data_IF_833015291301
#
_entry.id   IF_833015291301
#
_cell.length_a   1.000
_cell.length_b   1.000
_cell.length_c   1.000
_cell.angle_alpha   90.00
_cell.angle_beta   90.00
_cell.angle_gamma   90.00
#
_symmetry.space_group_name_H-M   'P 1'
#
loop_
_entity.id
_entity.type
_entity.pdbx_description
1 polymer ?
#
# COMPACT_ATOMS: atom_id res chain seq x y z
N UNK A 1 -18.81 25.87 -14.65
CA UNK A 1 -19.08 24.76 -13.85
C UNK A 1 -18.39 23.21 -14.43
N UNK A 2 -16.89 23.24 -14.28
CA UNK A 2 -16.38 21.92 -15.04
C UNK A 2 -16.63 20.94 -14.16
N UNK A 3 -17.61 20.09 -14.43
CA UNK A 3 -17.76 18.46 -13.65
C UNK A 3 -17.11 17.72 -14.90
N UNK A 4 -16.29 17.13 -14.81
CA UNK A 4 -15.78 15.91 -15.66
C UNK A 4 -14.04 16.42 -15.86
N UNK A 5 -13.84 16.23 -14.97
CA UNK A 5 -12.16 16.18 -15.16
C UNK A 5 -12.24 14.52 -14.98
N UNK A 6 -12.01 14.18 -16.04
CA UNK A 6 -11.67 12.58 -16.58
C UNK A 6 -10.43 11.75 -15.95
N UNK A 7 -11.08 11.14 -15.12
CA UNK A 7 -9.16 10.89 -13.92
C UNK A 7 -8.62 9.99 -14.98
N UNK A 8 -7.47 10.19 -15.57
CA UNK A 8 -6.77 9.44 -16.55
C UNK A 8 -5.54 8.36 -15.85
N UNK A 9 -5.57 8.79 -14.26
CA UNK A 9 -4.73 7.71 -13.60
C UNK A 9 -5.59 6.47 -13.11
N UNK A 10 -5.25 5.40 -13.25
CA UNK A 10 -5.13 4.36 -12.97
C UNK A 10 -5.45 3.88 -11.69
N UNK A 11 -5.93 3.85 -10.38
CA UNK A 11 -5.35 3.89 -9.07
C UNK A 11 -6.25 2.51 -8.77
N UNK A 12 -5.24 1.72 -7.76
CA UNK A 12 -6.04 0.65 -6.93
C UNK A 12 -5.75 0.98 -5.42
N UNK A 13 -6.78 1.19 -4.58
CA UNK A 13 -6.51 1.49 -3.37
C UNK A 13 -7.07 0.57 -1.99
N UNK A 14 -6.79 -0.10 -1.29
CA UNK A 14 -7.43 -0.62 -0.11
C UNK A 14 -8.75 -0.28 1.22
N UNK A 15 -9.57 -1.10 0.82
CA UNK A 15 -10.84 -0.47 1.95
C UNK A 15 -10.74 -1.37 3.42
N UNK A 16 -10.70 -0.62 4.56
CA UNK A 16 -10.39 -0.97 5.83
C UNK A 16 -11.76 -2.62 5.62
N UNK A 17 -10.92 -3.57 6.64
CA UNK A 17 -11.92 -4.82 6.37
C UNK A 17 -12.32 -4.76 5.01
N UNK A 18 -11.96 -4.58 3.71
CA UNK A 18 -12.88 -4.82 2.34
C UNK A 18 -11.67 -5.02 1.69
N UNK A 19 -12.53 -4.78 0.33
CA UNK A 19 -12.27 -4.81 -1.09
C UNK A 19 -10.91 -3.90 -1.25
N UNK A 20 -10.33 -4.30 -2.70
CA UNK A 20 -9.46 -3.37 -3.36
C UNK A 20 -10.42 -2.64 -4.10
N UNK A 21 -10.43 -1.38 -4.26
CA UNK A 21 -11.12 -0.36 -4.72
C UNK A 21 -10.67 -0.12 -6.22
N UNK A 22 -11.15 0.10 -7.29
CA UNK A 22 -9.93 -0.16 -8.76
C UNK A 22 -10.74 1.62 -9.52
N UNK A 23 -10.08 2.28 -9.99
CA UNK A 23 -10.27 3.88 -10.18
C UNK A 23 -9.98 4.22 -11.65
N UNK A 24 -10.29 5.03 -12.27
CA UNK A 24 -10.10 5.11 -13.60
C UNK A 24 -9.18 4.29 -14.81
N UNK A 25 -9.06 4.13 -15.97
CA UNK A 25 -9.00 3.46 -17.16
C UNK A 25 -8.45 2.37 -17.04
N UNK A 26 -9.15 1.28 -16.50
CA UNK A 26 -7.99 -0.07 -16.21
C UNK A 26 -8.91 -1.21 -17.03
N UNK A 27 -7.97 -2.19 -17.67
CA UNK A 27 -8.52 -2.99 -18.56
C UNK A 27 -8.38 -4.33 -17.55
N UNK A 28 -9.00 -5.29 -17.80
CA UNK A 28 -9.15 -6.47 -17.30
C UNK A 28 -9.27 -7.55 -17.91
N UNK A 29 -8.17 -8.73 -17.80
CA UNK A 29 -7.90 -9.98 -18.46
C UNK A 29 -8.35 -11.16 -17.79
N UNK A 30 -8.60 -11.99 -18.10
CA UNK A 30 -9.00 -13.32 -17.63
C UNK A 30 -7.30 -13.88 -17.44
N UNK A 31 -7.35 -15.52 -17.34
CA UNK A 31 -5.83 -15.91 -17.31
C UNK A 31 -5.40 -16.18 -18.61
N UNK A 32 -6.31 -15.91 -19.60
CA UNK A 32 -6.22 -16.95 -21.11
C UNK A 32 -5.88 -15.40 -21.28
N UNK A 33 -5.81 -14.23 -21.18
CA UNK A 33 -6.02 -12.80 -22.32
C UNK A 33 -7.39 -12.52 -22.52
N UNK A 34 -8.53 -13.22 -22.75
CA UNK A 34 -9.47 -13.05 -22.69
C UNK A 34 -9.76 -11.28 -22.23
N UNK A 35 -10.76 -10.42 -22.59
CA UNK A 35 -10.72 -9.46 -22.24
C UNK A 35 -12.14 -9.62 -21.24
N UNK A 36 -11.83 -8.94 -20.06
CA UNK A 36 -13.25 -9.15 -19.04
C UNK A 36 -13.90 -7.89 -19.05
N UNK A 37 -15.24 -7.40 -19.28
CA UNK A 37 -15.97 -6.52 -18.87
C UNK A 37 -16.63 -6.38 -17.81
N UNK A 38 -16.54 -5.92 -16.57
CA UNK A 38 -17.12 -5.42 -15.16
C UNK A 38 -18.02 -5.14 -15.69
N UNK A 39 -19.21 -5.57 -16.18
CA UNK A 39 -20.39 -5.20 -16.79
C UNK A 39 -21.78 -5.37 -15.70
N UNK A 40 -21.52 -5.53 -14.29
CA UNK A 40 -22.06 -6.01 -13.20
C UNK A 40 -21.90 -4.92 -12.28
N UNK A 41 -21.44 -3.72 -12.60
CA UNK A 41 -21.02 -3.12 -11.55
C UNK A 41 -21.52 -1.80 -12.41
N UNK A 42 -22.39 -0.94 -12.35
CA UNK A 42 -22.71 0.22 -12.63
C UNK A 42 -21.92 1.35 -12.38
N UNK A 43 -21.18 2.24 -13.31
CA UNK A 43 -20.48 3.00 -13.33
C UNK A 43 -19.73 3.58 -12.02
N UNK A 44 -18.03 2.86 -12.21
CA UNK A 44 -17.07 3.58 -11.94
C UNK A 44 -16.62 3.19 -9.95
N UNK A 45 -17.57 1.52 -9.52
CA UNK A 45 -16.90 1.20 -8.54
C UNK A 45 -16.72 -0.14 -8.76
N UNK A 46 -15.63 -0.57 -9.25
CA UNK A 46 -14.97 -2.24 -9.62
C UNK A 46 -14.14 -1.93 -8.30
N UNK A 47 -14.37 -3.41 -7.62
CA UNK A 47 -13.89 -4.08 -6.66
C UNK A 47 -13.35 -5.12 -6.44
N UNK A 48 -12.20 -5.45 -6.26
CA UNK A 48 -11.30 -6.92 -6.41
C UNK A 48 -11.62 -7.72 -4.67
N UNK A 49 -11.91 -8.76 -4.88
CA UNK A 49 -11.75 -9.63 -3.90
C UNK A 49 -10.52 -9.71 -3.04
N UNK A 50 -9.89 -9.34 -1.92
CA UNK A 50 -9.61 -9.31 -0.80
C UNK A 50 -9.24 -10.40 0.48
N UNK A 51 -10.79 -10.86 0.27
CA UNK A 51 -10.65 -11.29 1.61
C UNK A 51 -11.19 -12.93 0.90
N UNK A 52 -10.58 -13.51 0.01
CA UNK A 52 -10.70 -15.15 -0.68
C UNK A 52 -11.94 -15.27 -0.55
N UNK A 53 -12.71 -14.54 -0.07
CA UNK A 53 -14.45 -15.50 0.38
C UNK A 53 -15.77 -14.90 -0.74
N UNK A 54 -15.06 -14.40 -1.82
CA UNK A 54 -16.00 -14.16 -2.91
C UNK A 54 -16.63 -15.18 -3.69
N UNK A 55 -17.82 -14.96 -4.23
CA UNK A 55 -18.40 -15.59 -5.06
C UNK A 55 -18.37 -15.40 -6.42
N UNK A 56 -18.13 -14.64 -6.94
CA UNK A 56 -17.78 -13.92 -8.00
C UNK A 56 -16.43 -13.35 -8.20
N UNK A 57 -15.43 -14.42 -8.14
CA UNK A 57 -14.20 -14.20 -8.31
C UNK A 57 -13.58 -13.44 -9.37
N UNK A 58 -13.06 -12.70 -9.84
CA UNK A 58 -11.92 -11.75 -9.16
C UNK A 58 -12.28 -10.57 -8.14
N UNK A 59 -13.81 -10.77 -8.93
CA UNK A 59 -14.16 -9.88 -7.90
C UNK A 59 -15.05 -9.63 -6.62
N UNK A 60 -15.05 -8.54 -6.00
CA UNK A 60 -15.78 -8.47 -4.71
C UNK A 60 -17.25 -8.98 -4.41
N UNK A 61 -17.94 -9.43 -3.65
CA UNK A 61 -19.73 -9.55 -4.50
C UNK A 61 -20.28 -9.52 -2.47
N UNK A 62 -18.92 -8.69 -1.30
CA UNK A 62 -19.70 -8.32 -0.15
C UNK A 62 -18.69 -9.22 0.71
N UNK A 63 -18.62 -10.68 0.03
CA UNK A 63 -18.58 -11.62 1.85
C UNK A 63 -17.63 -11.12 2.30
N UNK A 64 -16.78 -10.32 2.79
CA UNK A 64 -15.69 -10.03 3.29
C UNK A 64 -16.56 -9.44 4.54
N UNK A 65 -17.65 -9.04 4.52
CA UNK A 65 -18.38 -8.71 5.75
C UNK A 65 -18.80 -9.61 6.85
N UNK A 66 -18.50 -10.64 6.38
CA UNK A 66 -19.60 -12.14 6.62
C UNK A 66 -18.98 -13.02 7.23
N UNK A 67 -17.07 -12.73 7.09
CA UNK A 67 -16.31 -13.86 6.81
C UNK A 67 -15.46 -13.58 8.23
N UNK A 68 -15.16 -12.63 8.79
CA UNK A 68 -14.08 -11.97 9.84
C UNK A 68 -13.08 -12.10 9.41
N UNK A 69 -12.62 -11.18 7.69
CA UNK A 69 -11.94 -10.95 7.13
C UNK A 69 -11.53 -9.33 7.71
N UNK A 70 -10.13 -9.24 8.63
CA UNK A 70 -9.39 -7.83 9.11
C UNK A 70 -8.41 -7.67 7.69
N UNK A 71 -8.37 -6.07 7.84
CA UNK A 71 -7.59 -5.53 7.15
C UNK A 71 -6.61 -4.84 8.35
N UNK A 72 -6.46 -5.42 9.09
CA UNK A 72 -5.33 -5.36 10.57
C UNK A 72 -4.40 -6.07 10.17
N UNK A 73 -3.05 -5.64 9.92
CA UNK A 73 -1.65 -6.20 10.10
C UNK A 73 -1.94 -7.08 10.76
N UNK A 74 -1.54 -8.38 11.04
CA UNK A 74 -1.42 -9.15 12.20
C UNK A 74 0.46 -9.31 11.61
N UNK A 75 1.02 -8.21 11.80
CA UNK A 75 2.60 -7.87 12.28
C UNK A 75 2.93 -8.33 13.80
N UNK A 76 3.88 -9.37 14.48
CA UNK A 76 4.02 -9.62 15.79
C UNK A 76 3.82 -8.33 16.82
N UNK A 77 2.77 -8.07 16.88
CA UNK A 77 2.69 -7.26 18.12
C UNK A 77 3.77 -5.89 18.43
N UNK A 78 4.03 -4.81 17.47
CA UNK A 78 4.42 -3.84 17.67
C UNK A 78 3.36 -2.64 17.68
N UNK A 79 2.78 -1.70 18.36
CA UNK A 79 1.62 -1.04 18.45
C UNK A 79 2.13 0.09 17.67
N UNK A 80 0.90 0.81 16.72
CA UNK A 80 1.18 1.96 16.09
C UNK A 80 1.46 2.89 16.32
N UNK A 81 3.21 2.94 16.27
CA UNK A 81 3.77 3.92 16.99
C UNK A 81 4.82 4.40 15.93
N UNK A 82 4.75 5.75 16.26
CA UNK A 82 5.59 6.26 15.02
C UNK A 82 6.95 6.95 16.19
N UNK A 83 8.16 6.23 15.32
CA UNK A 83 9.14 6.81 15.74
C UNK A 83 10.19 7.36 14.79
N UNK A 84 10.68 8.85 15.34
CA UNK A 84 11.38 9.60 14.80
C UNK A 84 12.81 10.04 15.13
N UNK A 85 13.81 9.90 13.66
CA UNK A 85 14.87 9.96 13.72
C UNK A 85 15.72 11.14 12.72
N UNK A 86 16.19 11.97 13.43
CA UNK A 86 16.00 13.58 13.09
C UNK A 86 17.86 13.75 12.50
N UNK A 87 17.90 13.95 11.22
CA UNK A 87 19.18 13.71 10.79
C UNK A 87 19.85 15.39 10.02
N UNK A 88 20.35 15.36 9.40
CA UNK A 88 20.86 17.38 9.30
C UNK A 88 20.13 17.51 8.18
N UNK A 89 19.21 17.27 7.05
CA UNK A 89 18.87 17.35 5.83
C UNK A 89 17.33 16.76 5.55
N UNK A 90 17.14 15.50 6.89
CA UNK A 90 15.88 14.95 6.69
C UNK A 90 15.38 14.67 8.35
N UNK A 91 14.49 14.44 8.84
CA UNK A 91 13.66 13.54 9.71
C UNK A 91 13.17 12.11 8.66
N UNK A 92 13.14 11.40 9.72
CA UNK A 92 13.06 10.32 9.59
C UNK A 92 12.11 9.66 10.27
N UNK A 93 10.49 9.48 9.63
CA UNK A 93 9.42 8.55 10.26
C UNK A 93 8.96 7.03 10.30
N UNK A 94 9.78 6.68 11.53
CA UNK A 94 9.23 4.97 11.26
C UNK A 94 7.86 4.34 11.97
N UNK A 95 6.70 3.69 11.52
CA UNK A 95 6.20 3.51 12.20
C UNK A 95 5.98 1.79 11.78
N UNK A 96 6.97 1.06 12.68
CA UNK A 96 6.68 -0.49 12.39
C UNK A 96 5.55 -1.25 12.91
N UNK A 97 4.69 -0.94 13.43
CA UNK A 97 3.22 -1.16 13.56
C UNK A 97 2.54 -1.59 11.77
N UNK A 98 2.92 -0.74 11.10
CA UNK A 98 2.38 -0.97 9.74
C UNK A 98 3.10 -1.45 8.70
N UNK A 99 4.40 -1.76 9.17
CA UNK A 99 5.40 -2.13 7.94
C UNK A 99 4.78 -3.61 7.47
N UNK A 100 4.92 -3.39 5.83
CA UNK A 100 4.97 -4.90 5.14
C UNK A 100 5.80 -5.76 5.07
N UNK A 101 6.99 -5.28 5.57
CA UNK A 101 8.28 -5.84 5.80
C UNK A 101 8.36 -6.39 4.24
N UNK A 102 8.55 -5.68 3.20
CA UNK A 102 8.79 -6.12 1.42
C UNK A 102 10.23 -5.85 1.42
N UNK A 103 11.01 -5.12 2.28
CA UNK A 103 12.36 -4.95 2.30
C UNK A 103 13.18 -4.08 1.34
N UNK A 104 12.45 -3.35 0.73
CA UNK A 104 12.81 -1.97 0.02
C UNK A 104 14.00 -1.06 0.37
N UNK A 105 13.38 -0.59 1.80
CA UNK A 105 14.26 0.34 2.35
C UNK A 105 15.49 -0.55 2.72
N UNK A 106 15.63 -1.47 3.55
CA UNK A 106 17.00 -2.26 4.18
C UNK A 106 17.87 -2.66 2.93
N UNK A 107 17.10 -3.15 1.80
CA UNK A 107 17.34 -3.91 0.62
C UNK A 107 18.18 -3.24 -0.12
N UNK A 108 17.35 -1.94 -0.48
CA UNK A 108 18.44 -1.19 -1.19
C UNK A 108 18.94 0.61 -1.06
N UNK A 109 18.95 0.59 0.52
CA UNK A 109 19.90 1.75 1.11
C UNK A 109 19.99 1.61 2.43
N UNK A 110 20.96 0.37 2.82
CA UNK A 110 21.11 -0.32 3.79
C UNK A 110 22.35 0.77 4.75
N UNK A 111 22.88 1.85 4.00
CA UNK A 111 23.56 2.85 5.04
C UNK A 111 22.68 3.54 5.55
N UNK A 112 21.02 3.73 5.90
CA UNK A 112 20.32 4.45 6.00
C UNK A 112 19.72 3.50 6.93
N UNK A 113 19.05 2.54 6.93
CA UNK A 113 17.99 1.45 7.17
C UNK A 113 18.86 0.30 7.05
N UNK A 114 19.34 0.04 9.05
CA UNK A 114 20.42 -0.79 8.82
C UNK A 114 19.96 -2.03 9.61
N UNK A 115 19.79 -2.53 8.98
CA UNK A 115 19.27 -4.20 9.83
C UNK A 115 20.27 -5.07 11.08
N UNK A 116 19.46 -4.72 12.27
CA UNK A 116 20.32 -5.43 13.01
C UNK A 116 21.14 -4.18 14.22
N UNK A 117 21.42 -3.15 13.17
CA UNK A 117 21.74 -1.98 14.16
C UNK A 117 21.18 -1.09 14.90
N UNK A 118 21.81 -0.76 16.06
CA UNK A 118 20.88 0.39 16.45
C UNK A 118 21.77 2.29 16.62
N UNK A 119 20.93 2.94 16.22
CA UNK A 119 19.81 3.22 15.97
C UNK A 119 19.52 2.29 14.61
N UNK A 120 18.39 2.06 14.63
CA UNK A 120 18.05 1.02 12.90
C UNK A 120 17.91 1.95 11.96
N UNK A 121 17.57 3.58 12.08
CA UNK A 121 17.85 4.40 10.63
C UNK A 121 18.89 5.51 11.38
N UNK A 122 19.70 5.50 10.40
CA UNK A 122 20.72 6.91 10.26
C UNK A 122 20.45 7.53 8.80
N UNK A 123 19.59 8.72 9.39
CA UNK A 123 18.83 10.15 8.36
C UNK A 123 20.20 10.38 7.52
N UNK A 124 21.71 10.17 8.07
CA UNK A 124 22.64 10.98 7.53
C UNK A 124 23.89 9.69 6.95
N UNK A 125 23.00 8.81 6.67
CA UNK A 125 23.87 7.72 5.81
C UNK A 125 23.68 7.91 4.68
N UNK A 126 23.13 8.52 3.61
CA UNK A 126 23.01 9.00 2.61
C UNK A 126 22.24 10.52 2.43
N UNK A 127 22.70 11.08 0.87
CA UNK A 127 22.14 12.52 1.04
C UNK A 127 20.87 12.55 1.21
N UNK A 128 19.68 13.91 1.68
CA UNK A 128 18.59 13.72 2.01
C UNK A 128 17.92 13.25 0.90
N UNK A 129 17.63 13.40 -0.41
CA UNK A 129 17.34 13.36 -1.29
C UNK A 129 16.99 12.00 -2.19
N UNK A 130 18.35 11.05 -1.55
CA UNK A 130 18.24 10.04 -1.46
C UNK A 130 17.03 8.72 -0.58
N UNK A 131 17.48 9.62 0.64
CA UNK A 131 16.50 8.84 1.69
C UNK A 131 15.18 9.35 1.39
N UNK A 132 14.56 10.65 0.88
CA UNK A 132 13.13 10.63 0.53
C UNK A 132 12.58 9.98 -0.10
N UNK A 133 13.59 9.64 -1.64
CA UNK A 133 13.17 8.94 -2.58
C UNK A 133 12.98 7.32 -2.12
N UNK A 134 13.41 6.96 -1.17
CA UNK A 134 13.73 5.38 -0.88
C UNK A 134 12.45 5.68 -0.14
N UNK A 135 12.21 6.74 0.91
CA UNK A 135 10.79 6.37 2.29
C UNK A 135 9.71 6.53 1.17
N UNK A 136 9.58 7.07 -0.08
CA UNK A 136 8.57 7.05 -1.04
C UNK A 136 8.19 5.52 -1.64
N UNK A 137 9.53 4.93 -1.56
CA UNK A 137 8.67 3.55 -1.92
C UNK A 137 8.32 2.57 -1.02
N UNK A 138 8.00 3.04 0.25
CA UNK A 138 7.64 2.17 1.29
C UNK A 138 6.35 2.00 0.95
N UNK A 139 5.93 0.67 0.42
CA UNK A 139 4.48 0.42 0.33
C UNK A 139 2.94 0.64 1.64
N UNK A 140 3.72 -0.07 2.46
CA UNK A 140 2.66 0.31 3.51
C UNK A 140 2.90 1.95 4.34
N UNK A 141 3.40 2.58 3.53
CA UNK A 141 3.37 4.08 4.42
C UNK A 141 4.22 4.08 5.77
N UNK A 142 4.79 2.73 6.53
CA UNK A 142 5.83 2.69 7.63
C UNK A 142 6.52 3.60 7.54
N UNK A 143 6.96 4.29 6.71
CA UNK A 143 8.54 5.21 6.05
C UNK A 143 7.33 6.60 6.19
N UNK A 144 7.85 7.86 6.26
CA UNK A 144 7.19 9.10 5.55
C UNK A 144 8.61 9.96 6.38
N UNK A 145 8.33 11.14 5.64
CA UNK A 145 9.55 12.30 5.95
C UNK A 145 8.54 13.65 5.77
#
# INVERSE_FOLDING_TARGET
MDKDAENDNPQISPREHGPLRVEGPVNFFDARGNRIDPLRKKKGNIALCRCGSSRDKPFCDGNHRNTGFSSAQVTGGEQDHCTDYEGEEITVHDNRGICAHIGYCADELPEVFRVGIEPWIDPDGAPGEQVKEQIRRCPSGALNH
#
